data_IF_828659482467
#
_entry.id   IF_828659482467
#
_cell.length_a   1.000
_cell.length_b   1.000
_cell.length_c   1.000
_cell.angle_alpha   90.00
_cell.angle_beta   90.00
_cell.angle_gamma   90.00
#
_symmetry.space_group_name_H-M   'P 1'
#
loop_
_entity.id
_entity.type
_entity.pdbx_description
1 polymer ?
#
# COMPACT_ATOMS: atom_id res chain seq x y z
N UNK A 1 9.16 8.71 -28.83
CA UNK A 1 8.41 7.83 -28.09
C UNK A 1 6.96 7.88 -28.50
N UNK A 2 6.12 6.84 -29.07
CA UNK A 2 4.67 7.32 -29.21
C UNK A 2 3.94 7.71 -27.81
N UNK A 3 3.29 9.33 -27.96
CA UNK A 3 2.64 9.56 -26.41
C UNK A 3 1.45 9.17 -26.61
N UNK A 4 0.75 8.38 -25.40
CA UNK A 4 -0.29 7.59 -25.65
C UNK A 4 -0.52 8.34 -24.47
N UNK A 5 -1.99 9.16 -24.77
CA UNK A 5 -2.69 10.16 -24.29
C UNK A 5 -3.28 9.68 -22.98
N UNK A 6 -2.99 10.32 -21.98
CA UNK A 6 -3.34 9.94 -20.54
C UNK A 6 -2.41 8.93 -20.16
N UNK A 7 -1.04 8.65 -20.62
CA UNK A 7 -0.20 7.86 -20.09
C UNK A 7 0.81 8.44 -19.98
N UNK A 8 1.60 8.61 -18.44
CA UNK A 8 2.57 9.23 -18.06
C UNK A 8 4.00 8.55 -17.81
N UNK A 9 5.33 8.71 -18.19
CA UNK A 9 6.48 7.51 -17.14
C UNK A 9 7.30 8.54 -16.87
N UNK A 10 7.83 7.91 -15.72
CA UNK A 10 8.37 8.55 -15.04
C UNK A 10 9.81 7.84 -15.11
N UNK A 11 11.17 8.44 -15.09
CA UNK A 11 12.54 7.75 -15.49
C UNK A 11 13.05 8.53 -14.42
N UNK A 12 14.36 7.60 -13.73
CA UNK A 12 15.15 8.82 -13.02
C UNK A 12 16.52 8.99 -13.56
N UNK A 13 17.51 9.55 -13.05
CA UNK A 13 18.27 10.08 -13.42
C UNK A 13 19.53 9.57 -14.36
N UNK A 14 19.56 8.35 -13.81
CA UNK A 14 19.78 7.42 -15.08
C UNK A 14 19.08 7.01 -16.18
N UNK A 15 18.00 7.62 -16.63
CA UNK A 15 17.23 7.05 -17.80
C UNK A 15 16.21 5.85 -17.58
N UNK A 16 15.98 5.02 -16.78
CA UNK A 16 15.76 3.94 -16.21
C UNK A 16 14.40 4.42 -15.71
N UNK A 17 13.27 3.91 -16.03
CA UNK A 17 11.81 3.85 -15.64
C UNK A 17 11.47 3.02 -14.46
N UNK A 18 10.77 4.17 -13.87
CA UNK A 18 10.35 4.46 -12.26
C UNK A 18 9.18 4.58 -11.83
N UNK A 19 8.55 4.83 -12.77
CA UNK A 19 7.08 4.94 -12.39
C UNK A 19 6.40 5.03 -14.08
N UNK A 20 5.05 4.45 -13.84
CA UNK A 20 4.05 4.90 -14.79
C UNK A 20 2.73 5.30 -14.28
N UNK A 21 2.07 6.52 -14.95
CA UNK A 21 1.06 6.92 -14.28
C UNK A 21 -0.30 6.79 -15.40
N UNK A 22 -1.16 6.10 -15.16
CA UNK A 22 -2.27 6.10 -16.36
C UNK A 22 -3.74 6.73 -15.78
N UNK A 23 -3.99 7.43 -16.73
CA UNK A 23 -5.38 7.82 -16.51
C UNK A 23 -6.56 7.18 -16.53
N UNK A 24 -7.31 6.05 -15.57
CA UNK A 24 -8.03 5.29 -15.83
C UNK A 24 -9.48 5.51 -16.07
N UNK A 25 -10.00 7.21 -16.44
CA UNK A 25 -11.02 7.71 -17.51
C UNK A 25 -10.88 7.99 -18.96
N UNK A 26 -9.25 8.18 -19.26
CA UNK A 26 -9.16 7.81 -20.93
C UNK A 26 -8.43 6.41 -20.86
N UNK A 27 -8.72 5.41 -20.19
CA UNK A 27 -8.26 3.62 -20.10
C UNK A 27 -8.99 3.09 -19.12
N UNK A 28 -10.14 2.55 -18.99
CA UNK A 28 -10.85 2.45 -18.19
C UNK A 28 -10.16 0.79 -18.44
N UNK A 29 -9.98 -0.25 -19.50
CA UNK A 29 -9.80 -0.95 -19.52
C UNK A 29 -8.08 -1.66 -18.89
N UNK A 30 -7.61 -0.75 -18.56
CA UNK A 30 -6.05 -0.76 -17.65
C UNK A 30 -6.30 -1.19 -16.57
N UNK A 31 -7.83 -1.31 -16.00
CA UNK A 31 -7.93 -1.53 -14.47
C UNK A 31 -7.89 -2.90 -14.68
N UNK A 32 -8.83 -3.46 -15.96
CA UNK A 32 -8.85 -5.10 -15.94
C UNK A 32 -7.08 -5.97 -15.87
N UNK A 33 -6.18 -5.15 -16.99
CA UNK A 33 -5.27 -5.89 -17.39
C UNK A 33 -4.22 -5.04 -15.63
N UNK A 34 -4.16 -4.48 -14.88
CA UNK A 34 -3.51 -4.26 -13.88
C UNK A 34 -4.39 -5.28 -12.73
N UNK A 35 -5.60 -5.50 -12.69
CA UNK A 35 -5.66 -6.70 -11.55
C UNK A 35 -5.12 -7.77 -12.20
N UNK A 36 -5.11 -8.33 -13.75
CA UNK A 36 -5.02 -10.16 -14.20
C UNK A 36 -3.05 -9.46 -13.71
N UNK A 37 -2.26 -8.69 -13.56
CA UNK A 37 -1.36 -8.47 -13.61
C UNK A 37 -0.91 -8.41 -11.73
N UNK A 38 -1.92 -8.49 -10.93
CA UNK A 38 -1.99 -8.64 -9.69
C UNK A 38 -1.60 -7.24 -8.95
N UNK A 39 -1.59 -6.13 -9.19
CA UNK A 39 -0.81 -4.96 -9.45
C UNK A 39 -2.03 -3.84 -8.63
N UNK A 40 -3.33 -3.97 -8.42
CA UNK A 40 -4.23 -3.63 -7.75
C UNK A 40 -4.63 -4.17 -6.44
N UNK A 41 -4.28 -5.93 -6.16
CA UNK A 41 -4.23 -6.35 -5.07
C UNK A 41 -3.18 -6.13 -3.82
N UNK A 42 -4.42 -5.52 -3.01
CA UNK A 42 -3.45 -5.28 -1.98
C UNK A 42 -2.81 -6.55 -1.26
N UNK A 43 -1.47 -6.02 -1.36
CA UNK A 43 -0.55 -7.33 -0.78
C UNK A 43 -0.98 -8.00 0.58
N UNK A 44 -0.70 -9.14 1.42
CA UNK A 44 -1.13 -9.97 2.37
C UNK A 44 -0.50 -8.91 2.82
N UNK A 45 0.38 -8.20 2.99
CA UNK A 45 1.16 -7.23 3.71
C UNK A 45 0.69 -5.94 4.36
N UNK A 46 -0.27 -5.31 3.13
CA UNK A 46 -0.57 -3.51 3.11
C UNK A 46 -2.13 -4.40 4.10
N UNK A 47 -2.67 -5.54 3.93
CA UNK A 47 -4.02 -5.94 4.49
C UNK A 47 -3.30 -6.42 5.82
N UNK A 48 -1.82 -6.80 6.39
CA UNK A 48 -2.08 -7.19 7.77
C UNK A 48 -1.44 -5.35 8.68
N UNK A 49 -1.28 -4.78 7.71
CA UNK A 49 -0.93 -3.26 8.24
C UNK A 49 -2.49 -2.66 8.02
N UNK A 50 -3.27 -2.83 7.38
CA UNK A 50 -4.71 -2.50 7.70
C UNK A 50 -5.30 -2.68 9.08
N UNK A 51 -5.28 -4.21 9.30
CA UNK A 51 -5.86 -4.65 10.00
C UNK A 51 -5.00 -4.88 11.44
N UNK A 52 -4.03 -3.97 11.47
CA UNK A 52 -2.82 -4.03 12.66
C UNK A 52 -3.41 -3.20 13.58
N UNK A 53 -3.75 -3.66 14.85
CA UNK A 53 -3.82 -3.11 15.86
C UNK A 53 -3.24 -1.22 15.77
N UNK A 54 -4.02 -0.27 16.55
CA UNK A 54 -3.42 0.69 16.20
C UNK A 54 -2.17 0.70 17.16
N UNK A 55 -1.00 1.91 17.49
CA UNK A 55 -0.56 2.34 18.49
C UNK A 55 -0.92 2.60 19.51
N UNK A 56 -2.02 3.24 19.96
CA UNK A 56 -2.63 3.79 21.47
C UNK A 56 -3.45 2.02 21.58
N UNK A 57 -4.28 1.58 20.58
CA UNK A 57 -4.70 0.53 20.91
C UNK A 57 -3.51 -0.16 21.81
N UNK A 58 -2.60 -0.83 20.83
CA UNK A 58 -1.15 -1.22 21.42
C UNK A 58 -0.79 -1.08 22.73
N UNK A 59 -0.80 0.00 22.73
CA UNK A 59 0.08 0.68 24.16
C UNK A 59 -1.06 0.62 25.55
N UNK A 60 -2.23 0.50 24.87
CA UNK A 60 -3.46 0.34 25.93
C UNK A 60 -3.30 -0.96 26.56
N UNK A 61 -3.45 -1.86 25.75
CA UNK A 61 -2.91 -3.27 25.72
C UNK A 61 -2.26 -3.72 26.25
N UNK A 62 -1.17 -3.52 26.08
CA UNK A 62 0.38 -2.85 26.77
C UNK A 62 0.32 -3.03 29.14
N UNK A 63 -0.33 -1.71 28.75
CA UNK A 63 -0.42 -1.47 30.23
C UNK A 63 -1.32 -2.18 30.70
N UNK A 64 -2.79 -2.43 30.25
CA UNK A 64 -3.52 -3.32 30.85
C UNK A 64 -2.87 -4.60 31.16
N UNK A 65 -2.04 -5.34 30.31
CA UNK A 65 -1.42 -6.40 30.96
C UNK A 65 -0.26 -6.18 31.93
N UNK A 66 0.35 -5.19 32.08
CA UNK A 66 1.13 -4.73 32.75
C UNK A 66 0.63 -4.55 33.93
N UNK A 67 -0.29 -3.88 34.33
CA UNK A 67 -0.80 -3.77 35.37
C UNK A 67 -1.60 -5.20 36.11
N UNK A 68 -2.30 -6.07 35.05
CA UNK A 68 -2.65 -7.13 35.50
C UNK A 68 -1.43 -8.48 35.94
N UNK A 69 -0.39 -8.08 35.54
CA UNK A 69 0.73 -8.56 36.21
C UNK A 69 1.34 -8.19 37.72
N UNK A 70 0.29 -7.35 38.57
CA UNK A 70 0.07 -7.23 39.66
C UNK A 70 1.44 -7.65 40.49
N UNK A 71 2.60 -6.54 40.34
CA UNK A 71 3.84 -6.99 40.79
C UNK A 71 3.53 -7.20 42.26
N UNK A 72 3.97 -8.75 42.95
CA UNK A 72 3.96 -9.20 44.17
C UNK A 72 5.16 -8.84 44.54
N UNK A 73 4.43 -8.10 45.76
CA UNK A 73 5.39 -7.29 46.47
C UNK A 73 5.87 -8.64 47.43
#
# INVERSE_FOLDING_TARGET
MARIAGVKTTKNASGKLTHVTIDVRKHPQAIGTLKEMGLLNKTQFEKECEEAISLEEGRKQLHDFINTLAWKK
#
